data_IF_078834004087
#
_entry.id   IF_078834004087
#
_cell.length_a   1.000
_cell.length_b   1.000
_cell.length_c   1.000
_cell.angle_alpha   90.00
_cell.angle_beta   90.00
_cell.angle_gamma   90.00
#
_symmetry.space_group_name_H-M   'P 1'
#
loop_
_entity.id
_entity.type
_entity.pdbx_description
1 polymer ?
#
# COMPACT_ATOMS: atom_id res chain seq x y z
N UNK A 1 17.57 -25.55 8.98
CA UNK A 1 17.23 -24.38 9.35
C UNK A 1 16.88 -23.96 7.84
N UNK A 2 16.20 -22.80 7.40
CA UNK A 2 15.74 -22.56 5.98
C UNK A 2 15.17 -21.31 6.05
N UNK A 3 15.24 -20.67 4.69
CA UNK A 3 14.66 -18.86 4.74
C UNK A 3 13.15 -19.30 5.03
N UNK A 4 12.54 -18.08 5.73
CA UNK A 4 11.56 -18.13 5.78
C UNK A 4 10.42 -18.25 4.44
N UNK A 5 11.06 -17.68 3.20
CA UNK A 5 10.38 -17.27 2.13
C UNK A 5 10.22 -18.98 1.46
N UNK A 6 11.19 -20.02 1.90
CA UNK A 6 11.59 -21.17 1.20
C UNK A 6 10.85 -22.19 1.77
N UNK A 7 10.62 -21.52 3.40
CA UNK A 7 9.84 -22.17 4.46
C UNK A 7 8.39 -22.68 3.91
N UNK A 8 7.77 -21.77 3.05
CA UNK A 8 6.25 -21.87 2.85
C UNK A 8 6.28 -22.62 1.52
N UNK A 9 7.77 -23.19 0.82
CA UNK A 9 7.32 -23.73 -0.44
C UNK A 9 7.52 -25.40 -0.17
N UNK A 10 8.38 -25.10 1.01
CA UNK A 10 9.06 -26.95 2.11
C UNK A 10 7.21 -27.83 1.85
N UNK A 11 7.62 -29.37 2.09
CA UNK A 11 7.02 -30.20 2.63
C UNK A 11 7.88 -30.95 4.28
N UNK A 12 6.51 -30.56 5.64
CA UNK A 12 7.37 -31.05 6.52
C UNK A 12 5.91 -31.18 7.58
N UNK A 13 5.82 -32.17 8.51
CA UNK A 13 4.61 -32.46 8.96
C UNK A 13 4.86 -30.88 10.55
N UNK A 14 5.97 -30.56 10.62
CA UNK A 14 6.07 -29.87 11.72
C UNK A 14 6.98 -28.59 11.73
N UNK A 15 6.72 -27.06 11.55
CA UNK A 15 7.16 -26.50 11.55
C UNK A 15 7.58 -25.50 12.79
N UNK A 16 8.77 -24.66 12.74
CA UNK A 16 8.88 -24.12 14.17
C UNK A 16 9.81 -23.18 13.01
N UNK A 17 8.93 -21.37 13.57
CA UNK A 17 9.29 -20.29 13.11
C UNK A 17 9.61 -19.38 14.37
N UNK A 18 11.19 -19.52 14.49
CA UNK A 18 11.83 -18.46 15.43
C UNK A 18 12.08 -16.71 15.29
N UNK A 19 11.35 -15.58 16.48
CA UNK A 19 11.32 -14.06 15.79
C UNK A 19 10.16 -13.93 15.03
N UNK A 20 8.94 -14.90 15.16
CA UNK A 20 8.02 -14.98 14.12
C UNK A 20 7.56 -13.66 13.87
N UNK A 21 7.36 -12.63 15.73
CA UNK A 21 7.07 -11.14 15.03
C UNK A 21 8.24 -10.51 14.03
N UNK A 22 9.12 -10.98 13.37
CA UNK A 22 9.94 -10.35 12.55
C UNK A 22 9.58 -10.42 11.27
N UNK A 23 8.27 -11.59 11.08
CA UNK A 23 8.25 -12.16 9.92
C UNK A 23 6.78 -11.16 9.77
N UNK A 24 6.51 -11.19 8.72
CA UNK A 24 5.47 -10.58 7.94
C UNK A 24 4.33 -11.01 7.85
N UNK A 25 3.11 -10.83 8.86
CA UNK A 25 1.90 -11.49 9.28
C UNK A 25 1.27 -12.58 8.02
N UNK A 26 1.10 -11.80 7.07
CA UNK A 26 0.73 -12.68 5.90
C UNK A 26 1.42 -14.02 5.74
N UNK A 27 2.67 -14.26 6.23
CA UNK A 27 3.76 -15.27 5.64
C UNK A 27 3.53 -15.64 6.96
N UNK A 28 3.34 -15.46 8.08
CA UNK A 28 2.97 -16.00 9.59
C UNK A 28 1.03 -16.88 8.98
N UNK A 29 0.48 -16.53 8.32
CA UNK A 29 -1.30 -16.96 8.39
C UNK A 29 -0.67 -17.97 6.61
N UNK A 30 0.23 -17.94 6.06
CA UNK A 30 0.74 -19.11 5.16
C UNK A 30 1.17 -19.94 5.68
N UNK A 31 2.51 -19.80 6.55
CA UNK A 31 2.79 -20.73 7.27
C UNK A 31 1.80 -21.74 8.44
N UNK A 32 1.00 -20.78 8.91
CA UNK A 32 -0.13 -21.71 9.64
C UNK A 32 -1.34 -22.18 9.35
N UNK A 33 -1.50 -21.77 7.59
CA UNK A 33 -2.36 -22.86 7.00
C UNK A 33 -2.02 -23.55 6.24
N UNK A 34 -0.33 -24.07 6.50
CA UNK A 34 -0.09 -24.90 5.43
C UNK A 34 0.42 -26.00 6.10
N UNK A 35 0.74 -25.84 7.50
CA UNK A 35 1.74 -26.73 8.23
C UNK A 35 -0.17 -27.38 9.22
N UNK A 36 -0.15 -28.69 9.51
CA UNK A 36 -0.51 -29.45 10.50
C UNK A 36 -0.27 -28.99 12.05
N UNK A 37 0.79 -28.81 12.32
CA UNK A 37 1.59 -28.28 13.37
C UNK A 37 2.74 -27.09 13.42
N UNK A 38 2.31 -26.03 14.32
CA UNK A 38 3.21 -24.85 13.22
C UNK A 38 4.03 -24.62 15.27
N UNK A 39 5.10 -23.82 15.58
CA UNK A 39 5.52 -23.70 16.79
C UNK A 39 5.79 -22.32 16.54
N UNK A 40 5.61 -21.43 17.23
CA UNK A 40 6.22 -19.85 16.42
C UNK A 40 6.60 -19.62 18.08
N UNK A 41 7.63 -19.00 17.61
CA UNK A 41 8.66 -17.91 18.78
C UNK A 41 8.67 -16.77 18.89
N UNK A 42 8.19 -15.18 19.94
CA UNK A 42 8.64 -14.36 19.72
C UNK A 42 8.80 -13.30 20.93
N UNK A 43 9.34 -12.33 20.81
CA UNK A 43 9.67 -11.33 21.75
C UNK A 43 8.03 -10.47 22.03
N UNK A 44 7.51 -10.59 23.35
CA UNK A 44 5.96 -9.38 22.83
C UNK A 44 6.89 -8.02 23.35
N UNK A 45 7.89 -8.07 24.39
CA UNK A 45 8.25 -7.07 25.38
C UNK A 45 9.58 -6.86 24.74
N UNK A 46 10.45 -6.00 24.33
CA UNK A 46 11.57 -6.08 23.84
C UNK A 46 11.96 -5.03 22.96
N UNK A 47 13.16 -4.49 22.77
CA UNK A 47 14.08 -3.61 22.42
C UNK A 47 13.59 -3.56 20.42
N UNK A 48 13.10 -5.17 19.78
CA UNK A 48 13.12 -4.96 18.96
C UNK A 48 11.38 -4.60 17.92
N UNK A 49 10.49 -4.44 19.35
CA UNK A 49 9.49 -3.92 18.73
C UNK A 49 8.40 -4.82 18.05
N UNK A 50 8.93 -5.49 17.44
CA UNK A 50 7.90 -6.36 16.64
C UNK A 50 6.94 -7.18 17.20
N UNK A 51 6.87 -7.64 18.49
CA UNK A 51 5.96 -8.18 19.32
C UNK A 51 4.58 -8.51 19.33
N UNK A 52 3.76 -7.27 19.01
CA UNK A 52 2.40 -6.84 19.38
C UNK A 52 1.90 -6.91 18.09
N UNK A 53 2.68 -6.61 16.98
CA UNK A 53 2.08 -7.00 15.77
C UNK A 53 1.51 -8.36 15.32
N UNK A 54 2.60 -8.95 15.67
CA UNK A 54 2.74 -10.64 15.94
C UNK A 54 1.01 -11.02 16.76
N UNK A 55 0.84 -10.47 18.31
CA UNK A 55 -0.25 -10.66 18.93
C UNK A 55 -1.03 -10.37 18.82
N UNK A 56 -1.52 -8.81 18.35
CA UNK A 56 -2.97 -8.67 17.71
C UNK A 56 -3.38 -8.38 16.91
N UNK A 57 -2.69 -8.90 15.88
CA UNK A 57 -3.06 -9.62 13.99
C UNK A 57 -2.93 -10.72 13.77
N UNK A 58 -1.93 -11.35 14.42
CA UNK A 58 -1.67 -13.05 14.12
C UNK A 58 -2.13 -13.78 15.15
N UNK A 59 -1.70 -13.46 16.20
CA UNK A 59 -2.24 -14.34 17.48
C UNK A 59 -3.71 -14.44 17.63
N UNK A 60 -4.27 -13.08 17.20
CA UNK A 60 -5.83 -12.96 17.79
C UNK A 60 -6.76 -13.52 16.53
N UNK A 61 -6.34 -13.52 15.65
CA UNK A 61 -6.77 -14.53 14.41
C UNK A 61 -6.60 -15.56 14.43
N UNK A 62 -5.65 -16.12 14.54
CA UNK A 62 -5.38 -18.13 15.22
C UNK A 62 -5.95 -18.63 16.25
N UNK A 63 -6.63 -17.55 17.71
CA UNK A 63 -7.44 -17.75 18.72
C UNK A 63 -8.79 -17.68 18.49
N UNK A 64 -9.46 -17.31 17.18
CA UNK A 64 -10.63 -16.94 17.07
C UNK A 64 -11.21 -17.73 15.52
N UNK A 65 -10.00 -18.45 15.43
CA UNK A 65 -10.18 -19.70 14.20
C UNK A 65 -10.64 -21.02 15.35
N UNK A 66 -12.15 -21.72 14.59
CA UNK A 66 -12.44 -22.71 15.40
C UNK A 66 -11.76 -24.10 15.45
N UNK A 67 -10.89 -24.39 13.98
CA UNK A 67 -10.26 -25.10 13.41
C UNK A 67 -9.00 -25.22 14.47
N UNK A 68 -8.44 -24.58 14.73
CA UNK A 68 -7.04 -24.20 15.34
C UNK A 68 -7.16 -24.37 16.84
N UNK A 69 -6.18 -25.44 17.06
CA UNK A 69 -5.87 -25.69 18.77
C UNK A 69 -4.68 -24.89 18.61
N UNK A 70 -4.83 -23.32 19.69
CA UNK A 70 -3.81 -22.95 20.22
C UNK A 70 -3.01 -23.22 21.70
N UNK A 71 -2.18 -23.52 21.65
CA UNK A 71 -1.46 -23.59 22.88
C UNK A 71 -0.63 -22.29 23.12
N UNK A 72 -0.54 -21.78 24.28
CA UNK A 72 0.86 -20.64 24.51
C UNK A 72 1.31 -20.69 25.96
N UNK A 73 2.21 -20.43 25.72
CA UNK A 73 3.24 -20.46 26.78
C UNK A 73 3.97 -19.26 27.02
N UNK A 74 4.50 -18.60 27.98
CA UNK A 74 5.02 -17.22 28.52
C UNK A 74 6.33 -17.32 29.11
N UNK A 75 7.41 -16.86 28.65
CA UNK A 75 8.87 -17.25 29.49
C UNK A 75 9.15 -16.00 30.08
N UNK A 76 8.92 -15.62 31.47
CA UNK A 76 8.86 -14.16 32.05
C UNK A 76 10.27 -14.57 32.89
N UNK A 77 11.26 -15.26 33.47
CA UNK A 77 12.26 -15.42 34.69
C UNK A 77 13.53 -15.03 33.46
N UNK A 78 14.35 -14.27 33.70
CA UNK A 78 15.35 -13.66 32.95
C UNK A 78 16.44 -14.49 33.49
N UNK A 79 17.21 -15.42 32.42
CA UNK A 79 18.17 -16.78 32.91
C UNK A 79 19.58 -15.56 32.87
N UNK A 80 19.49 -14.15 32.51
CA UNK A 80 20.88 -13.72 32.61
C UNK A 80 21.77 -12.58 34.00
N UNK A 81 19.89 -12.09 34.71
CA UNK A 81 19.73 -11.33 35.41
C UNK A 81 18.60 -11.74 36.44
N UNK A 82 18.83 -10.87 38.00
CA UNK A 82 17.91 -11.45 38.82
C UNK A 82 16.10 -10.58 37.75
N UNK A 83 15.44 -11.11 38.55
CA UNK A 83 13.85 -10.96 38.14
C UNK A 83 13.91 -9.97 38.73
N UNK A 84 13.01 -8.41 38.23
CA UNK A 84 13.29 -7.14 38.84
C UNK A 84 14.87 -6.17 38.81
N UNK A 85 15.69 -6.54 38.00
CA UNK A 85 16.85 -5.76 37.87
C UNK A 85 16.54 -4.43 37.63
N UNK A 86 16.99 -3.88 38.39
CA UNK A 86 16.51 -2.15 38.21
C UNK A 86 17.29 -1.55 37.17
N UNK A 87 18.61 -1.97 36.61
CA UNK A 87 18.77 -1.67 35.43
C UNK A 87 17.88 -2.24 34.05
N UNK A 88 17.37 -2.94 34.20
CA UNK A 88 16.48 -3.04 33.17
C UNK A 88 14.81 -2.38 33.36
N UNK A 89 14.75 -2.37 34.27
CA UNK A 89 13.55 -1.76 34.73
C UNK A 89 14.02 -0.24 34.16
N UNK A 90 14.53 0.55 34.71
CA UNK A 90 15.14 1.63 34.33
C UNK A 90 15.20 2.14 32.30
N UNK A 91 16.07 0.91 31.84
CA UNK A 91 15.73 1.09 30.32
C UNK A 91 14.67 1.08 29.93
N UNK A 92 13.61 0.44 30.21
CA UNK A 92 12.61 -0.41 29.71
C UNK A 92 11.52 1.29 30.05
N UNK A 93 12.02 1.92 31.33
CA UNK A 93 10.98 3.13 31.08
C UNK A 93 11.41 4.32 30.21
N UNK A 94 12.99 4.45 30.61
CA UNK A 94 13.47 5.43 29.77
C UNK A 94 13.41 4.91 28.36
N UNK A 95 13.67 4.09 27.15
CA UNK A 95 13.00 3.80 26.53
C UNK A 95 11.79 3.43 26.05
N UNK A 96 10.47 3.28 26.78
CA UNK A 96 9.37 3.67 26.34
C UNK A 96 8.85 2.29 26.06
N UNK A 97 9.54 1.31 26.17
CA UNK A 97 9.30 -0.58 25.52
C UNK A 97 8.09 -0.54 25.95
N UNK A 98 7.87 -0.15 27.12
CA UNK A 98 6.33 -0.87 27.80
C UNK A 98 5.27 0.70 27.65
N UNK A 99 5.19 1.60 26.67
CA UNK A 99 4.37 1.93 26.67
C UNK A 99 3.32 1.47 25.98
N UNK A 100 2.12 2.20 26.12
CA UNK A 100 0.45 1.58 25.76
C UNK A 100 -0.50 2.75 25.62
N UNK A 101 -0.96 2.53 24.85
CA UNK A 101 -2.01 3.79 24.56
C UNK A 101 -2.83 4.16 25.43
N UNK A 102 -3.75 5.27 26.03
CA UNK A 102 -4.87 5.04 26.54
C UNK A 102 -6.24 4.18 26.68
N UNK A 103 -6.34 3.49 27.50
CA UNK A 103 -7.24 2.37 27.75
C UNK A 103 -8.78 3.78 27.40
N UNK A 104 -9.61 3.48 26.09
CA UNK A 104 -10.55 4.29 25.72
C UNK A 104 -12.03 3.67 26.67
N UNK A 105 -12.96 4.68 26.78
CA UNK A 105 -14.09 4.53 27.76
C UNK A 105 -15.29 4.51 27.14
N UNK A 106 -16.68 4.29 27.34
CA UNK A 106 -17.34 4.12 26.32
C UNK A 106 -17.64 5.93 25.64
N UNK A 107 -17.33 6.72 27.01
CA UNK A 107 -17.85 8.00 26.88
C UNK A 107 -16.82 8.60 25.80
N UNK A 108 -15.23 7.83 25.61
CA UNK A 108 -14.53 8.54 24.65
C UNK A 108 -14.47 8.12 23.10
N UNK A 109 -15.61 7.05 23.13
CA UNK A 109 -15.89 6.40 21.68
C UNK A 109 -17.59 7.31 21.42
N UNK A 110 -17.75 8.08 22.29
CA UNK A 110 -18.45 8.69 21.98
C UNK A 110 -18.58 10.22 21.24
N UNK A 111 -17.23 10.69 21.53
CA UNK A 111 -16.64 11.64 21.06
C UNK A 111 -15.75 11.79 19.71
N UNK A 112 -15.36 10.08 19.62
CA UNK A 112 -14.74 10.18 18.49
C UNK A 112 -15.60 9.51 17.68
N UNK A 113 -17.12 9.35 17.67
CA UNK A 113 -17.78 8.93 16.59
C UNK A 113 -18.63 10.61 16.57
N UNK A 114 -18.72 11.29 16.73
CA UNK A 114 -18.82 12.25 16.63
C UNK A 114 -18.32 13.51 16.19
N UNK A 115 -16.52 13.02 15.63
CA UNK A 115 -15.25 13.61 15.24
C UNK A 115 -15.01 14.64 16.33
N UNK A 116 -15.46 14.16 17.92
CA UNK A 116 -15.23 15.20 18.81
C UNK A 116 -13.26 15.08 18.80
N UNK A 117 -12.85 15.89 18.51
CA UNK A 117 -11.29 15.99 18.66
C UNK A 117 -10.42 17.16 18.47
N UNK A 118 -9.41 17.02 19.32
CA UNK A 118 -8.68 18.80 19.22
C UNK A 118 -7.09 18.53 18.91
N UNK A 119 -6.78 19.31 17.91
CA UNK A 119 -5.58 18.91 16.61
C UNK A 119 -4.39 20.17 17.86
N UNK A 120 -3.65 19.03 18.31
CA UNK A 120 -2.63 19.90 19.30
C UNK A 120 -1.17 19.49 18.34
N UNK A 121 -0.15 20.90 18.38
CA UNK A 121 0.90 20.77 18.47
C UNK A 121 1.72 20.78 19.89
N UNK A 122 2.18 19.51 20.13
CA UNK A 122 2.78 19.10 21.36
C UNK A 122 4.06 19.64 21.36
N UNK A 123 4.89 20.64 22.13
CA UNK A 123 6.38 21.16 22.50
C UNK A 123 6.92 19.90 22.56
N UNK A 124 8.05 19.32 22.15
CA UNK A 124 8.86 18.04 22.30
C UNK A 124 9.64 18.03 23.86
N UNK A 125 10.33 19.02 24.13
CA UNK A 125 10.66 19.80 25.53
C UNK A 125 9.51 19.58 26.42
N UNK A 126 8.73 19.97 26.24
CA UNK A 126 7.74 19.95 27.61
C UNK A 126 6.81 18.48 27.71
N UNK A 127 6.93 17.08 26.43
CA UNK A 127 6.21 16.26 26.11
C UNK A 127 7.21 15.39 26.66
N UNK A 128 8.83 15.71 26.94
CA UNK A 128 9.61 14.60 27.65
C UNK A 128 10.07 14.74 28.68
N UNK A 129 9.80 16.15 29.34
CA UNK A 129 10.47 16.65 30.70
C UNK A 129 9.13 17.11 31.91
N UNK A 130 7.91 16.88 30.99
CA UNK A 130 6.55 17.32 31.95
C UNK A 130 5.23 16.48 31.78
N UNK A 131 5.38 16.03 30.71
CA UNK A 131 4.23 15.23 30.48
C UNK A 131 4.50 14.35 29.68
N UNK A 132 4.88 12.81 30.77
CA UNK A 132 5.34 11.50 30.42
C UNK A 132 3.93 10.30 29.95
N UNK A 133 2.97 10.89 31.03
CA UNK A 133 1.69 10.32 30.88
C UNK A 133 1.19 10.37 28.89
N UNK A 134 1.13 11.38 28.51
CA UNK A 134 0.93 11.64 27.44
C UNK A 134 2.01 11.46 26.74
N UNK A 135 3.37 11.42 26.59
CA UNK A 135 4.15 10.84 26.11
C UNK A 135 4.03 9.33 25.34
N UNK A 136 3.89 8.64 26.83
CA UNK A 136 3.77 6.84 26.98
C UNK A 136 2.46 6.43 26.08
N UNK A 137 1.52 7.70 26.23
CA UNK A 137 0.13 7.19 25.12
C UNK A 137 0.26 7.39 23.56
N UNK A 138 1.23 8.59 23.39
CA UNK A 138 1.80 8.68 22.17
C UNK A 138 2.33 7.82 21.63
N UNK A 139 3.57 7.41 22.15
CA UNK A 139 4.55 6.09 21.78
C UNK A 139 3.85 5.01 21.67
N UNK A 140 3.16 4.34 23.00
CA UNK A 140 2.15 3.63 22.74
C UNK A 140 1.63 3.32 21.42
N UNK A 141 0.76 4.32 20.56
CA UNK A 141 0.00 4.19 20.13
C UNK A 141 0.96 3.61 18.64
N UNK A 142 2.14 4.45 18.73
CA UNK A 142 3.34 3.76 17.63
C UNK A 142 3.74 2.33 17.70
N UNK A 143 3.69 2.01 18.86
CA UNK A 143 4.23 0.45 19.58
C UNK A 143 3.27 -0.08 18.62
N UNK A 144 1.99 -0.11 18.93
CA UNK A 144 0.60 -0.81 18.06
C UNK A 144 0.28 -0.63 16.59
N UNK A 145 1.03 0.29 16.20
CA UNK A 145 0.39 0.52 14.83
C UNK A 145 1.03 0.06 13.73
N UNK A 146 2.37 0.14 14.28
CA UNK A 146 3.48 -0.38 13.49
C UNK A 146 4.19 -1.82 13.71
N UNK A 147 4.64 -2.29 12.78
CA UNK A 147 4.88 -3.76 12.24
C UNK A 147 6.57 -3.77 12.81
N UNK A 148 6.93 -2.69 13.02
CA UNK A 148 8.22 -2.82 13.99
C UNK A 148 8.82 -1.46 14.44
N UNK A 149 8.83 -1.14 15.42
CA UNK A 149 9.61 -0.13 16.19
C UNK A 149 10.82 -0.12 16.45
N UNK A 150 11.78 0.78 16.03
CA UNK A 150 13.42 0.57 16.74
C UNK A 150 13.35 1.84 17.95
N UNK A 151 14.20 1.45 19.00
CA UNK A 151 14.10 2.35 19.91
C UNK A 151 14.31 3.79 19.49
N UNK A 152 15.58 3.84 18.72
CA UNK A 152 16.15 4.83 17.67
C UNK A 152 14.84 5.79 16.97
N UNK A 153 13.57 5.16 16.43
CA UNK A 153 12.60 6.40 16.45
C UNK A 153 12.80 7.32 17.43
N UNK A 154 12.35 6.76 18.57
CA UNK A 154 11.88 8.22 20.09
C UNK A 154 13.31 8.53 19.86
N UNK A 155 14.73 8.65 19.65
CA UNK A 155 15.82 8.98 19.42
C UNK A 155 15.66 10.52 18.98
N UNK A 156 14.96 9.64 17.32
CA UNK A 156 15.34 10.73 16.00
C UNK A 156 13.82 11.86 16.37
N UNK A 157 13.22 11.32 16.82
CA UNK A 157 11.80 11.86 17.07
C UNK A 157 12.12 12.95 18.44
N UNK A 158 12.74 13.19 18.98
CA UNK A 158 13.68 13.67 20.03
C UNK A 158 14.67 14.80 19.74
N UNK A 159 15.34 14.15 18.54
CA UNK A 159 16.77 14.80 18.39
C UNK A 159 16.87 16.04 16.91
N UNK A 160 15.94 15.34 15.84
CA UNK A 160 15.95 15.41 14.61
C UNK A 160 15.21 17.18 14.36
N UNK A 161 16.18 18.31 14.42
CA UNK A 161 15.41 19.40 14.30
C UNK A 161 14.42 19.93 12.92
N UNK A 162 14.70 18.86 12.09
CA UNK A 162 13.45 19.29 10.90
C UNK A 162 12.36 18.28 12.06
N UNK A 163 11.99 17.23 12.64
CA UNK A 163 11.05 16.40 12.76
C UNK A 163 9.97 17.17 13.75
N UNK A 164 8.86 17.02 13.68
CA UNK A 164 7.94 17.26 14.24
C UNK A 164 6.93 17.03 14.41
N UNK A 165 6.17 17.06 15.71
CA UNK A 165 4.52 15.77 15.88
C UNK A 165 3.65 16.90 15.99
N UNK A 166 2.53 16.13 15.95
CA UNK A 166 0.89 16.39 15.99
C UNK A 166 0.54 15.36 16.66
N UNK A 167 -0.75 15.40 17.30
CA UNK A 167 -1.50 14.89 17.86
C UNK A 167 -2.81 15.44 18.30
N UNK A 168 -3.96 13.65 17.56
CA UNK A 168 -5.46 14.05 18.77
C UNK A 168 -5.53 14.03 19.60
N UNK A 169 -6.30 14.32 20.54
CA UNK A 169 -6.68 14.56 21.69
C UNK A 169 -8.10 14.29 21.85
N UNK A 170 -8.51 13.82 23.16
CA UNK A 170 -10.53 13.68 23.25
C UNK A 170 -10.27 15.04 23.83
N UNK A 171 -11.41 15.13 24.72
CA UNK A 171 -11.85 16.14 25.83
C UNK A 171 -11.45 15.55 26.90
N UNK A 172 -11.66 14.43 27.13
CA UNK A 172 -10.61 13.46 28.60
C UNK A 172 -9.44 13.52 28.50
N UNK A 173 -8.73 14.21 27.56
CA UNK A 173 -7.08 14.16 27.83
C UNK A 173 -6.26 13.46 26.83
N UNK A 174 -7.20 12.30 26.43
CA UNK A 174 -6.62 10.79 25.78
C UNK A 174 -6.18 11.28 24.62
N UNK A 175 -4.69 10.61 24.07
CA UNK A 175 -4.12 10.70 22.86
C UNK A 175 -4.99 9.87 22.10
N UNK A 176 -5.38 10.00 20.98
CA UNK A 176 -6.19 8.77 20.01
C UNK A 176 -5.81 8.62 18.48
N UNK A 177 -4.75 10.07 18.06
CA UNK A 177 -3.74 9.93 16.65
C UNK A 177 -2.59 10.34 16.91
N UNK A 178 -1.37 10.23 16.46
CA UNK A 178 0.14 10.70 16.74
C UNK A 178 0.38 10.34 15.37
N UNK A 179 1.42 11.63 15.05
CA UNK A 179 1.79 11.66 13.71
C UNK A 179 3.18 12.33 13.59
N UNK A 180 4.21 11.63 12.96
CA UNK A 180 5.86 12.43 13.16
C UNK A 180 5.83 12.74 11.70
N UNK A 181 5.98 14.59 11.67
CA UNK A 181 6.49 14.77 10.17
C UNK A 181 7.94 15.38 10.32
N UNK A 182 8.42 14.98 8.61
CA UNK A 182 9.52 15.68 8.62
C UNK A 182 9.51 17.00 7.60
N UNK A 183 9.99 17.76 8.03
CA UNK A 183 10.23 19.02 7.15
C UNK A 183 11.27 18.47 6.02
N UNK A 184 10.27 18.78 4.65
CA UNK A 184 11.85 18.50 3.40
C UNK A 184 11.69 19.66 2.77
N UNK A 185 12.79 20.21 1.67
CA UNK A 185 12.82 21.19 1.17
C UNK A 185 12.79 22.47 1.80
N UNK A 186 13.09 23.65 0.60
CA UNK A 186 13.30 23.78 -0.46
C UNK A 186 14.45 23.18 -0.73
N UNK A 187 15.06 22.18 -2.26
CA UNK A 187 16.61 21.90 -2.65
C UNK A 187 17.50 23.02 -2.81
N UNK A 188 18.32 23.28 -2.47
CA UNK A 188 19.65 24.34 -2.66
C UNK A 188 19.55 23.93 -4.21
N UNK A 189 19.83 25.21 -5.41
CA UNK A 189 20.00 25.06 -6.56
C UNK A 189 21.36 24.35 -7.54
N UNK A 190 22.46 24.65 -6.36
CA UNK A 190 24.03 23.98 -6.68
C UNK A 190 23.66 22.28 -6.44
N UNK A 191 22.65 21.62 -5.99
CA UNK A 191 22.31 20.26 -5.93
C UNK A 191 21.67 19.42 -6.17
N UNK A 192 20.87 20.66 -7.24
CA UNK A 192 19.84 19.52 -8.24
C UNK A 192 20.30 19.01 -9.19
N UNK A 193 21.65 19.58 -10.01
CA UNK A 193 21.61 18.51 -10.74
C UNK A 193 22.59 17.55 -10.23
N UNK A 194 22.82 17.55 -8.91
CA UNK A 194 23.98 16.76 -8.53
C UNK A 194 22.88 15.26 -8.11
N UNK A 195 21.98 15.63 -7.65
CA UNK A 195 20.78 14.90 -7.42
C UNK A 195 20.21 13.94 -8.20
N UNK A 196 19.85 15.23 -9.73
CA UNK A 196 19.86 14.12 -10.74
C UNK A 196 20.67 12.89 -11.83
N UNK A 197 22.16 13.18 -11.01
CA UNK A 197 22.85 12.81 -11.73
C UNK A 197 23.46 11.37 -10.42
N UNK A 198 22.17 11.16 -9.48
CA UNK A 198 22.57 9.93 -8.48
C UNK A 198 23.21 10.52 -6.79
N UNK A 199 23.30 11.94 -6.87
CA UNK A 199 23.69 12.17 -5.65
C UNK A 199 23.29 12.42 -4.58
N UNK A 200 23.11 11.98 -3.25
CA UNK A 200 22.11 12.04 -2.13
C UNK A 200 22.57 13.01 -1.12
N UNK A 201 21.37 13.87 -0.36
CA UNK A 201 20.74 14.75 0.20
C UNK A 201 20.18 14.08 1.46
N UNK A 202 20.69 14.28 2.98
CA UNK A 202 20.11 14.02 4.10
C UNK A 202 18.99 14.65 4.39
N UNK A 203 17.92 13.47 4.65
CA UNK A 203 16.58 14.22 5.44
C UNK A 203 15.45 14.95 4.52
N UNK A 204 15.92 14.64 2.54
CA UNK A 204 15.29 14.78 2.03
C UNK A 204 14.52 13.89 0.79
N UNK A 205 14.04 12.85 1.36
CA UNK A 205 13.66 11.97 0.61
C UNK A 205 12.67 12.10 -0.56
N UNK A 206 11.82 12.81 0.24
CA UNK A 206 10.50 12.99 -1.30
C UNK A 206 10.73 13.65 -2.31
N UNK A 207 11.89 14.52 -2.32
CA UNK A 207 12.37 15.67 -3.35
C UNK A 207 13.35 14.89 -4.36
N UNK A 208 14.40 14.22 -3.16
CA UNK A 208 15.15 13.12 -4.34
C UNK A 208 15.10 12.28 -4.85
N UNK A 209 13.97 11.66 -4.47
CA UNK A 209 13.38 10.96 -5.53
C UNK A 209 12.75 11.09 -6.13
N UNK A 210 11.75 12.67 -6.04
CA UNK A 210 10.83 13.04 -7.65
C UNK A 210 12.04 13.88 -8.40
N UNK A 211 13.02 14.51 -8.23
CA UNK A 211 14.01 14.81 -9.27
C UNK A 211 14.49 13.55 -9.85
N UNK A 212 14.71 12.29 -9.18
CA UNK A 212 15.58 11.11 -9.91
C UNK A 212 14.73 9.98 -10.50
N UNK A 213 13.10 10.33 -10.29
CA UNK A 213 12.25 9.50 -11.88
C UNK A 213 11.63 10.71 -12.59
N UNK A 214 10.66 11.95 -11.86
CA UNK A 214 9.91 12.50 -12.18
C UNK A 214 10.65 13.93 -13.19
N UNK A 215 11.96 13.96 -12.45
CA UNK A 215 13.06 15.29 -13.35
C UNK A 215 12.41 16.59 -13.59
N UNK A 216 11.64 17.00 -12.96
CA UNK A 216 10.83 18.07 -12.91
C UNK A 216 11.14 19.12 -11.84
N UNK A 217 12.52 19.84 -12.05
CA UNK A 217 13.23 20.94 -10.88
C UNK A 217 12.28 21.81 -10.09
N UNK A 218 10.69 21.95 -10.92
CA UNK A 218 9.96 22.92 -10.20
C UNK A 218 9.74 22.35 -9.33
N UNK A 219 9.77 21.08 -8.66
CA UNK A 219 9.03 20.69 -7.58
C UNK A 219 10.37 20.55 -6.12
N UNK A 220 11.23 20.79 -6.60
CA UNK A 220 12.73 20.96 -5.53
C UNK A 220 12.61 22.50 -5.10
N UNK A 221 12.01 23.43 -5.77
CA UNK A 221 11.56 24.70 -5.10
C UNK A 221 10.86 25.10 -3.86
N UNK A 222 10.11 23.83 -3.63
CA UNK A 222 9.00 24.07 -2.38
C UNK A 222 9.48 23.15 -1.55
N UNK A 223 9.32 23.59 -0.13
CA UNK A 223 9.61 23.26 1.18
C UNK A 223 7.56 22.34 1.12
N UNK A 224 7.99 21.33 2.06
CA UNK A 224 6.49 20.39 2.29
C UNK A 224 7.20 19.82 3.43
N UNK A 225 5.96 18.70 3.89
CA UNK A 225 5.86 17.96 4.99
C UNK A 225 5.97 16.69 4.35
N UNK A 226 7.04 15.69 4.77
CA UNK A 226 6.51 13.94 4.82
C UNK A 226 6.08 13.45 5.96
N UNK A 227 5.13 13.19 5.84
CA UNK A 227 4.18 12.23 6.60
C UNK A 227 5.67 11.39 6.89
N UNK A 228 6.35 11.14 8.06
CA UNK A 228 7.38 10.16 8.69
C UNK A 228 6.35 8.86 9.04
N UNK A 229 5.29 9.00 10.11
CA UNK A 229 4.27 8.27 10.71
C UNK A 229 3.07 8.92 10.86
N UNK A 230 2.38 8.32 10.79
CA UNK A 230 0.76 8.49 11.07
C UNK A 230 -0.04 6.87 11.42
N UNK A 231 -0.81 7.25 13.09
CA UNK A 231 -0.51 6.20 13.64
C UNK A 231 -2.29 6.45 14.73
N UNK A 232 -3.14 5.66 14.92
CA UNK A 232 -4.67 6.05 15.34
C UNK A 232 -4.32 4.56 16.44
N UNK A 233 -5.04 5.29 17.48
CA UNK A 233 -5.71 4.15 18.23
C UNK A 233 -5.87 3.22 18.42
N UNK A 234 -5.27 1.51 18.23
CA UNK A 234 -6.10 0.56 17.52
C UNK A 234 -7.33 0.64 18.12
N UNK A 235 -7.56 0.58 19.07
CA UNK A 235 -9.27 0.29 19.06
C UNK A 235 -10.59 1.57 18.68
N UNK A 236 -10.12 2.55 17.63
CA UNK A 236 -10.59 3.19 17.46
C UNK A 236 -10.06 3.84 16.03
N UNK A 237 -9.52 2.54 15.07
CA UNK A 237 -8.98 1.95 13.68
C UNK A 237 -10.34 2.69 13.02
N UNK A 238 -10.81 3.04 11.50
CA UNK A 238 -11.57 3.26 10.61
C UNK A 238 -12.67 3.95 10.94
N UNK A 239 -12.50 4.94 12.17
CA UNK A 239 -13.68 5.63 12.61
C UNK A 239 -13.43 7.06 12.15
N UNK A 240 -12.52 7.44 11.01
CA UNK A 240 -12.45 8.79 10.31
C UNK A 240 -11.16 9.59 11.37
N UNK A 241 -10.29 9.00 12.41
CA UNK A 241 -9.74 9.99 13.08
C UNK A 241 -8.47 10.41 12.30
N UNK A 242 -7.82 9.31 11.33
CA UNK A 242 -6.67 9.42 10.55
C UNK A 242 -6.96 10.60 9.59
N UNK A 243 -8.03 10.48 8.75
CA UNK A 243 -8.57 11.47 7.69
C UNK A 243 -8.39 13.16 8.61
N UNK A 244 -9.50 12.81 9.84
CA UNK A 244 -9.07 14.19 10.36
C UNK A 244 -8.11 14.76 10.36
N UNK A 245 -7.02 14.03 11.05
CA UNK A 245 -5.61 14.64 10.98
C UNK A 245 -5.01 14.55 10.00
N UNK A 246 -5.02 14.51 8.93
CA UNK A 246 -4.80 14.40 7.33
C UNK A 246 -5.36 16.09 7.33
N UNK A 247 -6.12 16.35 7.28
CA UNK A 247 -6.90 17.65 7.02
C UNK A 247 -6.69 18.82 7.71
N UNK A 248 -6.48 18.34 8.84
CA UNK A 248 -5.74 19.61 9.96
C UNK A 248 -4.10 19.66 9.25
N UNK A 249 -3.09 18.68 8.77
CA UNK A 249 -1.63 18.93 9.09
C UNK A 249 -2.04 19.54 7.83
N UNK A 250 -2.71 19.38 6.49
CA UNK A 250 -3.03 20.09 5.03
C UNK A 250 -3.11 21.35 5.12
N UNK A 251 -3.83 21.71 6.34
CA UNK A 251 -4.50 23.13 6.24
C UNK A 251 -3.39 24.06 7.16
N UNK A 252 -2.38 23.30 7.91
CA UNK A 252 -1.25 24.00 8.67
C UNK A 252 -0.57 24.27 7.77
N UNK A 253 -0.11 23.50 6.85
CA UNK A 253 0.81 22.74 5.84
C UNK A 253 0.63 24.45 4.79
N UNK A 254 -0.56 24.49 4.58
CA UNK A 254 -0.51 25.28 3.77
C UNK A 254 -0.55 27.41 4.58
N UNK A 255 -0.92 27.03 5.69
CA UNK A 255 -1.02 28.47 6.29
C UNK A 255 0.61 28.77 6.74
N UNK A 256 1.86 27.49 6.69
CA UNK A 256 3.53 27.72 7.08
C UNK A 256 4.06 27.99 5.42
N UNK A 257 2.95 27.88 4.75
CA UNK A 257 3.44 28.17 2.75
C UNK A 257 4.17 27.31 2.16
N UNK A 258 3.77 25.76 2.86
CA UNK A 258 4.18 24.70 2.26
C UNK A 258 3.26 24.23 0.93
N UNK A 259 4.08 23.45 -0.26
CA UNK A 259 3.49 23.15 -1.45
C UNK A 259 3.35 22.21 -1.67
N UNK A 260 3.00 20.84 -0.81
CA UNK A 260 3.13 19.83 -0.18
C UNK A 260 2.83 18.57 1.08
N UNK A 261 2.38 18.07 1.05
CA UNK A 261 2.52 17.22 2.04
C UNK A 261 2.70 15.64 1.31
N UNK A 262 3.37 14.72 1.97
CA UNK A 262 3.58 13.64 1.25
C UNK A 262 3.83 12.05 2.08
N UNK A 263 4.31 11.34 1.85
CA UNK A 263 4.40 9.73 2.71
C UNK A 263 5.11 8.57 1.95
N UNK A 264 5.69 8.42 2.38
CA UNK A 264 6.03 7.32 2.10
C UNK A 264 5.85 5.68 2.57
N UNK A 265 5.51 4.49 2.04
CA UNK A 265 4.92 3.21 2.84
C UNK A 265 5.03 2.21 1.90
N UNK A 266 5.80 0.91 2.74
CA UNK A 266 4.91 0.07 2.31
C UNK A 266 3.72 -0.39 1.84
N UNK A 267 3.22 -0.67 0.44
CA UNK A 267 2.11 -0.69 -0.05
C UNK A 267 1.54 -1.72 0.58
N UNK A 268 0.43 -1.49 0.86
CA UNK A 268 -1.22 -2.56 0.52
C UNK A 268 -2.42 -2.06 0.57
N UNK A 269 -3.56 -3.00 0.18
CA UNK A 269 -5.12 -2.53 -0.52
C UNK A 269 -5.88 -1.43 0.71
N UNK A 270 -5.43 -1.29 1.85
CA UNK A 270 -5.93 -0.80 2.96
C UNK A 270 -5.35 0.39 3.36
N UNK A 271 -3.98 0.63 3.49
CA UNK A 271 -3.10 1.63 3.20
C UNK A 271 -3.33 2.92 2.26
N UNK A 272 -2.86 2.25 1.09
CA UNK A 272 -2.84 2.77 0.08
C UNK A 272 -4.52 3.58 -0.44
N UNK A 273 -5.87 2.73 0.31
CA UNK A 273 -6.98 3.50 0.08
C UNK A 273 -6.98 4.41 0.79
N UNK A 274 -6.29 4.12 2.04
CA UNK A 274 -6.55 5.50 3.27
C UNK A 274 -5.71 6.86 2.30
N UNK A 275 -4.77 7.03 1.71
CA UNK A 275 -3.85 7.86 1.19
C UNK A 275 -4.55 8.79 0.09
N UNK A 276 -5.48 7.81 -0.79
CA UNK A 276 -5.90 7.89 -2.47
C UNK A 276 -7.60 8.02 -1.55
N UNK A 277 -8.42 8.65 -0.91
CA UNK A 277 -9.22 8.89 -0.49
C UNK A 277 -9.07 10.28 -0.15
N UNK A 278 -7.89 10.37 0.85
CA UNK A 278 -7.56 12.19 1.45
C UNK A 278 -7.03 12.75 0.46
N UNK A 279 -7.25 12.47 -0.88
CA UNK A 279 -6.66 13.16 -2.19
C UNK A 279 -4.88 12.44 -2.29
N UNK A 280 -4.48 11.99 -1.54
CA UNK A 280 -2.91 11.70 -2.28
C UNK A 280 -2.70 11.24 -3.44
N UNK A 281 -1.80 11.61 -4.04
CA UNK A 281 -1.44 10.75 -5.95
C UNK A 281 -0.16 10.15 -5.76
N UNK A 282 0.09 8.74 -6.03
CA UNK A 282 0.74 8.09 -6.35
C UNK A 282 1.79 8.71 -7.46
N UNK A 283 3.51 8.96 -7.15
CA UNK A 283 4.26 9.51 -7.98
C UNK A 283 6.02 8.71 -7.87
N UNK A 284 5.62 7.85 -7.05
CA UNK A 284 6.87 6.81 -7.07
C UNK A 284 6.35 5.06 -6.38
N UNK A 285 7.10 4.14 -7.15
CA UNK A 285 7.22 3.09 -6.39
C UNK A 285 8.76 2.26 -6.69
N UNK A 286 9.33 1.68 -5.28
CA UNK A 286 10.34 1.23 -5.43
C UNK A 286 10.15 -0.26 -6.54
N UNK A 287 11.67 -0.25 -6.91
CA UNK A 287 11.89 -1.24 -8.30
C UNK A 287 11.47 -2.75 -7.66
N UNK A 288 12.28 -2.87 -5.89
CA UNK A 288 12.46 -4.16 -5.38
C UNK A 288 11.63 -3.88 -3.78
N UNK A 289 11.21 -5.04 -3.26
CA UNK A 289 10.20 -5.24 -2.00
C UNK A 289 11.19 -4.68 -1.17
N UNK A 290 10.90 -4.04 -0.08
CA UNK A 290 12.11 -4.06 1.90
C UNK A 290 11.95 -5.58 1.53
N UNK A 291 13.21 -5.61 2.45
CA UNK A 291 13.71 -7.28 2.63
C UNK A 291 13.24 -7.81 3.94
N UNK A 292 12.64 -6.74 4.72
CA UNK A 292 11.94 -6.41 6.00
C UNK A 292 10.68 -7.07 5.92
N UNK A 293 9.58 -5.61 5.34
CA UNK A 293 8.18 -5.79 4.98
C UNK A 293 7.53 -6.68 4.31
N UNK A 294 8.73 -7.01 2.94
CA UNK A 294 8.65 -7.92 1.65
C UNK A 294 7.11 -6.79 0.86
N UNK A 295 7.10 -5.59 0.78
CA UNK A 295 6.25 -4.95 0.24
C UNK A 295 6.86 -3.96 -0.52
N UNK A 296 6.74 -3.54 -1.77
CA UNK A 296 7.32 -2.17 -2.51
C UNK A 296 6.64 -1.00 -1.54
N UNK A 297 7.69 -0.13 -1.85
CA UNK A 297 7.36 1.18 -1.02
C UNK A 297 7.00 2.08 -1.90
N UNK A 298 5.91 2.62 -1.58
CA UNK A 298 5.01 3.81 -2.65
C UNK A 298 5.43 5.05 -1.77
N UNK A 299 5.49 5.92 -3.33
CA UNK A 299 5.03 7.82 -2.44
C UNK A 299 4.20 8.61 -3.05
N UNK A 300 3.45 8.66 -2.00
CA UNK A 300 2.32 10.00 -2.54
C UNK A 300 2.50 11.31 -2.06
N UNK A 301 1.94 12.14 -3.14
CA UNK A 301 1.70 13.38 -2.44
C UNK A 301 0.42 14.03 -2.56
N UNK A 302 0.17 15.13 -1.85
CA UNK A 302 -0.90 15.74 -1.90
C UNK A 302 -0.71 17.33 -2.05
N UNK A 303 -0.93 18.07 -3.15
CA UNK A 303 -0.18 19.34 -3.65
C UNK A 303 -1.12 20.07 -2.88
N UNK A 304 -0.33 21.41 -2.55
CA UNK A 304 -1.38 21.66 -1.43
C UNK A 304 -1.30 23.41 -2.47
N UNK A 305 -0.78 23.97 -3.80
CA UNK A 305 -1.45 24.91 -4.61
C UNK A 305 -1.28 24.66 -6.30
N UNK A 306 -1.27 25.22 -6.68
CA UNK A 306 -1.71 25.14 -8.31
C UNK A 306 -0.70 24.44 -9.15
N UNK A 307 0.12 24.92 -8.91
CA UNK A 307 1.44 25.08 -9.22
C UNK A 307 2.06 23.41 -8.99
N UNK A 308 2.42 23.09 -8.08
CA UNK A 308 2.44 22.22 -7.66
C UNK A 308 1.13 20.99 -7.63
N UNK A 309 0.05 21.51 -7.64
CA UNK A 309 -1.05 20.10 -8.71
C UNK A 309 -0.81 19.89 -9.97
N UNK A 310 -0.08 20.80 -10.59
CA UNK A 310 0.28 20.45 -12.07
C UNK A 310 1.52 19.74 -12.22
N UNK A 311 2.83 20.10 -11.23
CA UNK A 311 3.97 19.12 -11.33
C UNK A 311 3.61 17.92 -10.69
N UNK A 312 3.02 17.58 -9.60
CA UNK A 312 2.67 16.29 -9.18
C UNK A 312 1.32 15.71 -10.28
N UNK A 313 0.79 15.71 -11.11
CA UNK A 313 -0.07 15.38 -12.13
C UNK A 313 0.95 15.06 -13.10
N UNK A 314 1.46 15.99 -13.55
CA UNK A 314 2.93 15.37 -14.54
C UNK A 314 3.38 14.07 -14.16
N UNK A 315 4.32 14.17 -12.98
CA UNK A 315 5.00 12.93 -12.37
C UNK A 315 4.01 11.50 -12.49
N UNK A 316 2.57 11.90 -11.83
CA UNK A 316 1.88 11.10 -11.52
C UNK A 316 1.63 9.91 -13.09
N UNK A 317 1.21 11.04 -13.76
CA UNK A 317 1.22 10.25 -15.60
C UNK A 317 2.92 9.67 -16.43
N UNK A 318 3.58 10.26 -15.69
CA UNK A 318 4.96 9.42 -16.16
C UNK A 318 4.93 7.92 -15.04
N UNK A 319 4.87 8.09 -13.76
CA UNK A 319 4.81 7.01 -12.97
C UNK A 319 3.43 5.78 -13.41
N UNK A 320 2.33 6.31 -14.02
CA UNK A 320 1.54 5.43 -14.75
C UNK A 320 1.86 4.89 -15.45
N UNK A 321 2.52 5.52 -16.73
CA UNK A 321 3.48 4.89 -17.83
C UNK A 321 3.96 4.01 -17.59
N UNK A 322 5.25 4.29 -16.60
CA UNK A 322 6.36 3.37 -16.11
C UNK A 322 5.47 1.98 -15.93
N UNK A 323 4.39 2.13 -14.65
CA UNK A 323 4.17 0.96 -13.78
C UNK A 323 3.40 -0.02 -15.07
N UNK A 324 2.93 0.58 -16.08
CA UNK A 324 1.74 -0.19 -16.59
C UNK A 324 2.96 -0.85 -17.78
N UNK A 325 3.90 -0.61 -17.95
CA UNK A 325 4.91 -1.01 -18.99
C UNK A 325 5.73 -2.16 -18.17
N UNK A 326 5.89 -2.07 -16.93
CA UNK A 326 6.59 -2.73 -16.05
C UNK A 326 5.86 -3.88 -15.32
N UNK A 327 4.50 -4.05 -15.36
CA UNK A 327 3.49 -4.88 -14.86
C UNK A 327 4.02 -6.21 -14.98
N UNK A 328 4.68 -6.89 -16.49
CA UNK A 328 4.75 -7.89 -16.74
C UNK A 328 6.81 -8.54 -15.87
N UNK A 329 7.06 -8.01 -14.80
CA UNK A 329 8.82 -7.90 -15.03
C UNK A 329 8.76 -7.66 -13.36
N UNK A 330 9.24 -6.63 -13.26
CA UNK A 330 9.25 -6.14 -11.58
C UNK A 330 8.57 -6.03 -10.48
N UNK A 331 7.26 -6.11 -10.85
CA UNK A 331 6.01 -5.78 -10.45
C UNK A 331 4.87 -6.83 -10.83
N UNK A 332 5.64 -8.15 -11.35
CA UNK A 332 4.50 -9.63 -11.69
C UNK A 332 4.02 -9.80 -10.54
N UNK A 333 4.17 -9.46 -9.34
CA UNK A 333 3.87 -10.11 -8.05
C UNK A 333 3.04 -9.50 -7.40
N UNK A 334 2.99 -7.89 -7.44
CA UNK A 334 2.17 -6.71 -7.21
C UNK A 334 0.90 -7.49 -7.27
N UNK A 335 0.34 -6.93 -5.77
CA UNK A 335 -1.27 -7.57 -5.62
C UNK A 335 -1.86 -6.95 -6.61
N UNK A 336 -2.57 -7.20 -7.52
CA UNK A 336 -3.79 -7.10 -8.47
C UNK A 336 -4.79 -5.60 -8.33
N UNK A 337 -4.99 -5.67 -6.98
CA UNK A 337 -6.00 -4.84 -6.54
C UNK A 337 -5.07 -3.44 -6.04
N UNK A 338 -4.24 -3.50 -5.78
CA UNK A 338 -3.54 -2.34 -5.73
C UNK A 338 -2.64 -1.75 -6.95
N UNK A 339 -1.96 -2.69 -8.13
CA UNK A 339 -1.68 -2.24 -9.17
C UNK A 339 -3.14 -0.90 -10.05
N UNK A 340 -4.02 -1.81 -9.59
CA UNK A 340 -5.83 -0.73 -10.20
C UNK A 340 -5.69 0.50 -9.39
N UNK A 341 -5.45 0.24 -8.21
CA UNK A 341 -5.45 1.55 -7.25
C UNK A 341 -4.31 2.65 -8.00
N UNK A 342 -3.05 2.19 -7.88
CA UNK A 342 -2.08 3.10 -8.68
C UNK A 342 -2.62 4.04 -10.01
N UNK A 343 -3.23 3.18 -11.15
CA UNK A 343 -3.80 3.21 -11.88
C UNK A 343 -4.71 4.01 -12.07
N UNK A 344 -5.12 4.52 -11.46
CA UNK A 344 -6.14 5.59 -11.65
C UNK A 344 -5.54 6.79 -12.30
N UNK A 345 -6.85 7.60 -12.96
CA UNK A 345 -6.75 8.34 -13.58
C UNK A 345 -6.47 9.71 -12.95
N UNK A 346 -6.91 10.16 -11.64
CA UNK A 346 -7.40 11.61 -11.51
C UNK A 346 -7.74 12.63 -12.13
N UNK A 347 -8.23 12.14 -13.30
CA UNK A 347 -9.38 13.28 -14.35
C UNK A 347 -7.73 13.36 -15.60
N UNK A 348 -6.59 13.16 -15.39
CA UNK A 348 -5.43 12.93 -16.19
C UNK A 348 -5.33 11.53 -17.23
N UNK A 349 -5.53 11.55 -18.40
CA UNK A 349 -5.26 10.21 -19.01
C UNK A 349 -3.69 9.91 -19.34
N UNK A 350 -2.97 8.60 -19.11
CA UNK A 350 -1.53 8.89 -19.74
C UNK A 350 -1.23 8.94 -21.21
N UNK A 351 -2.70 8.55 -22.03
CA UNK A 351 -2.38 8.96 -23.44
C UNK A 351 -4.05 9.26 -23.87
N UNK A 352 -4.38 10.76 -23.93
CA UNK A 352 -5.38 11.22 -24.30
C UNK A 352 -6.36 11.02 -25.77
N UNK A 353 -7.25 10.12 -25.58
CA UNK A 353 -7.82 9.50 -26.75
C UNK A 353 -7.17 8.69 -27.70
N UNK A 354 -6.24 7.70 -26.96
CA UNK A 354 -5.92 6.83 -27.64
C UNK A 354 -6.55 5.42 -28.14
N UNK A 355 -6.08 5.09 -29.37
CA UNK A 355 -6.76 4.14 -30.00
C UNK A 355 -6.00 2.53 -30.23
N UNK A 356 -6.42 1.71 -30.43
CA UNK A 356 -6.31 0.47 -30.53
C UNK A 356 -5.03 0.41 -31.84
N UNK A 357 -4.06 0.22 -31.54
CA UNK A 357 -3.28 0.03 -33.14
C UNK A 357 -3.15 -1.30 -33.40
N UNK A 358 -4.37 -1.78 -33.70
CA UNK A 358 -3.93 -3.34 -34.29
C UNK A 358 -3.92 -3.41 -36.08
N UNK A 359 -3.38 -4.39 -36.16
CA UNK A 359 -3.20 -4.79 -37.36
C UNK A 359 -4.68 -5.53 -38.29
N UNK A 360 -4.57 -5.59 -39.42
CA UNK A 360 -5.90 -6.09 -39.64
C UNK A 360 -6.04 -7.75 -39.33
N UNK A 361 -4.78 -8.64 -39.55
CA UNK A 361 -4.96 -9.72 -38.89
C UNK A 361 -5.20 -10.27 -37.55
N UNK A 362 -4.51 -9.12 -36.79
CA UNK A 362 -4.31 -8.95 -35.38
C UNK A 362 -6.07 -8.91 -34.64
N UNK A 363 -6.81 -7.73 -35.67
CA UNK A 363 -8.32 -7.49 -35.01
C UNK A 363 -9.07 -8.66 -35.12
N UNK A 364 -8.81 -9.48 -36.61
CA UNK A 364 -9.34 -10.78 -36.89
C UNK A 364 -9.36 -11.75 -35.92
N UNK A 365 -7.95 -11.74 -35.59
CA UNK A 365 -7.66 -12.73 -34.46
C UNK A 365 -8.42 -12.22 -33.02
N UNK A 366 -8.01 -10.65 -32.90
CA UNK A 366 -8.76 -10.68 -31.32
C UNK A 366 -10.63 -10.37 -31.96
N UNK A 367 -10.81 -10.84 -32.28
CA UNK A 367 -12.54 -10.84 -33.07
C UNK A 367 -12.85 -12.55 -32.44
N UNK A 368 -11.92 -13.34 -33.49
CA UNK A 368 -11.38 -14.89 -33.66
C UNK A 368 -11.23 -15.38 -31.76
N UNK A 369 -10.79 -14.92 -31.30
CA UNK A 369 -10.99 -15.06 -29.53
C UNK A 369 -12.31 -14.82 -29.04
N UNK A 370 -12.71 -13.26 -28.81
CA UNK A 370 -13.62 -13.18 -28.59
C UNK A 370 -15.51 -13.89 -28.80
N UNK A 371 -15.39 -14.51 -29.96
CA UNK A 371 -16.66 -14.87 -30.47
C UNK A 371 -15.89 -16.24 -30.94
N UNK A 372 -15.15 -16.64 -31.23
CA UNK A 372 -14.76 -18.11 -32.14
C UNK A 372 -13.63 -18.52 -31.15
N UNK A 373 -13.01 -19.89 -31.79
CA UNK A 373 -12.60 -21.19 -31.19
C UNK A 373 -10.94 -20.60 -30.87
N UNK A 374 -10.52 -19.22 -31.38
CA UNK A 374 -8.76 -19.06 -30.88
C UNK A 374 -8.71 -19.00 -29.45
N UNK A 375 -7.80 -19.28 -29.09
CA UNK A 375 -6.85 -19.52 -27.64
C UNK A 375 -6.40 -17.92 -27.44
N UNK A 376 -6.45 -17.33 -25.74
CA UNK A 376 -5.85 -16.60 -25.27
C UNK A 376 -4.51 -16.28 -25.80
N UNK A 377 -3.43 -17.85 -26.16
CA UNK A 377 -1.77 -17.45 -26.48
C UNK A 377 -1.82 -17.31 -27.72
N UNK A 378 -2.81 -17.51 -28.23
CA UNK A 378 -2.82 -17.39 -29.89
C UNK A 378 -3.64 -15.90 -30.42
N UNK A 379 -4.07 -14.81 -29.27
CA UNK A 379 -4.58 -13.34 -29.23
C UNK A 379 -3.73 -12.48 -28.46
N UNK A 380 -2.69 -13.22 -27.15
CA UNK A 380 -2.13 -12.47 -26.52
C UNK A 380 -1.64 -11.13 -26.54
N UNK A 381 -1.06 -11.10 -27.76
CA UNK A 381 -0.23 -9.59 -28.32
C UNK A 381 -1.72 -8.86 -28.81
N UNK A 382 -2.16 -9.06 -28.84
CA UNK A 382 -3.60 -8.32 -29.80
C UNK A 382 -4.69 -7.69 -28.31
N UNK A 383 -4.87 -8.18 -27.80
CA UNK A 383 -5.34 -8.50 -26.24
C UNK A 383 -4.71 -7.57 -25.24
N UNK A 384 -3.36 -7.72 -25.15
CA UNK A 384 -2.48 -6.97 -24.47
C UNK A 384 -3.04 -5.66 -25.39
N UNK A 385 -2.86 -5.55 -26.48
CA UNK A 385 -2.62 -3.85 -26.99
C UNK A 385 -4.04 -3.26 -26.60
N UNK A 386 -4.89 -3.84 -27.07
CA UNK A 386 -6.70 -3.49 -26.31
C UNK A 386 -6.48 -3.01 -24.51
N UNK A 387 -5.84 -3.74 -23.59
CA UNK A 387 -5.49 -3.65 -22.23
C UNK A 387 -4.53 -2.06 -21.93
N UNK A 388 -3.46 -2.28 -22.87
CA UNK A 388 -2.82 -0.39 -22.72
C UNK A 388 -3.66 0.20 -22.57
N UNK A 389 -4.78 0.26 -24.54
CA UNK A 389 -5.37 1.30 -24.58
C UNK A 389 -6.09 2.19 -23.68
N UNK A 390 -7.21 0.56 -22.72
CA UNK A 390 -7.67 1.17 -21.50
C UNK A 390 -7.00 1.82 -20.47
N UNK A 391 -6.15 0.93 -20.17
CA UNK A 391 -5.28 1.76 -18.96
C UNK A 391 -4.52 3.13 -19.28
N UNK A 392 -4.10 3.86 -20.87
CA UNK A 392 -3.99 4.56 -21.70
C UNK A 392 -4.95 6.10 -21.05
N UNK A 393 -6.25 5.71 -20.95
CA UNK A 393 -7.19 6.70 -20.69
C UNK A 393 -7.85 6.42 -20.05
N UNK A 394 -8.45 7.50 -19.71
CA UNK A 394 -9.39 8.11 -18.45
C UNK A 394 -10.80 7.51 -18.81
N UNK A 395 -11.88 7.43 -17.80
CA UNK A 395 -13.00 6.74 -17.65
C UNK A 395 -13.63 7.32 -18.61
N UNK A 396 -13.47 8.63 -18.97
CA UNK A 396 -14.55 9.31 -20.27
C UNK A 396 -14.34 8.12 -21.42
N UNK A 397 -13.30 8.19 -21.59
CA UNK A 397 -12.74 7.89 -23.21
C UNK A 397 -12.70 6.14 -23.63
N UNK A 398 -13.03 4.91 -22.84
CA UNK A 398 -13.08 3.74 -22.59
C UNK A 398 -14.11 3.25 -22.05
N UNK A 399 -14.46 2.17 -22.28
CA UNK A 399 -15.49 1.26 -21.96
C UNK A 399 -15.91 1.34 -20.49
N UNK A 400 -17.02 0.97 -20.35
CA UNK A 400 -17.32 0.83 -18.94
C UNK A 400 -16.99 -0.72 -18.35
N UNK A 401 -16.08 -1.06 -17.33
CA UNK A 401 -15.73 -2.43 -17.04
C UNK A 401 -16.07 -2.14 -15.27
N UNK A 402 -16.69 -3.58 -14.67
CA UNK A 402 -16.38 -3.76 -13.26
C UNK A 402 -15.27 -3.86 -12.84
N UNK A 403 -14.91 -4.05 -11.22
CA UNK A 403 -13.56 -4.47 -10.65
C UNK A 403 -13.25 -5.78 -11.04
N UNK A 404 -13.99 -6.57 -10.84
CA UNK A 404 -13.35 -7.96 -11.65
C UNK A 404 -12.61 -8.01 -12.83
N UNK A 405 -13.82 -7.47 -13.97
CA UNK A 405 -13.00 -6.87 -15.40
C UNK A 405 -11.53 -6.15 -15.86
N UNK A 406 -11.83 -5.03 -14.69
CA UNK A 406 -10.37 -4.53 -14.29
C UNK A 406 -9.06 -5.42 -13.51
N UNK A 407 -9.41 -5.91 -13.03
CA UNK A 407 -8.69 -6.85 -12.09
C UNK A 407 -7.83 -8.17 -13.00
N UNK A 408 -9.14 -8.59 -13.98
CA UNK A 408 -8.48 -9.46 -15.39
C UNK A 408 -7.53 -8.93 -16.12
N UNK A 409 -8.05 -8.37 -16.47
CA UNK A 409 -7.22 -7.26 -17.66
C UNK A 409 -5.64 -7.14 -16.79
N UNK A 410 -5.61 -7.03 -15.35
CA UNK A 410 -4.05 -6.19 -14.79
C UNK A 410 -3.51 -7.86 -14.97
N UNK A 411 -4.19 -8.89 -14.02
CA UNK A 411 -3.62 -10.42 -13.81
C UNK A 411 -2.94 -10.85 -14.55
N UNK A 412 -4.22 -11.46 -15.57
CA UNK A 412 -3.90 -12.29 -16.35
C UNK A 412 -3.02 -11.73 -17.98
N UNK A 413 -3.60 -10.64 -18.23
CA UNK A 413 -2.69 -9.91 -19.45
C UNK A 413 -1.69 -9.05 -19.20
N UNK A 414 -1.80 -7.83 -18.09
CA UNK A 414 -0.76 -6.75 -17.88
C UNK A 414 0.35 -7.39 -16.72
N UNK A 415 0.80 -8.37 -16.44
CA UNK A 415 1.16 -8.91 -15.31
C UNK A 415 1.44 -10.39 -15.85
N UNK A 416 0.58 -11.05 -16.89
CA UNK A 416 1.19 -12.04 -17.57
C UNK A 416 1.11 -13.53 -16.52
N UNK A 417 0.26 -13.50 -15.36
CA UNK A 417 -0.02 -14.43 -14.92
C UNK A 417 -0.62 -15.70 -15.36
N UNK A 418 -0.23 -17.15 -14.96
CA UNK A 418 -1.10 -18.31 -15.37
C UNK A 418 -2.64 -17.95 -15.07
N UNK A 419 -3.48 -19.38 -15.68
CA UNK A 419 -5.02 -18.80 -15.29
C UNK A 419 -4.68 -19.10 -14.51
N UNK A 420 -4.28 -20.22 -13.94
CA UNK A 420 -4.09 -20.67 -12.57
C UNK A 420 -3.81 -19.43 -10.94
N UNK A 421 -2.67 -18.97 -11.33
CA UNK A 421 -2.35 -17.69 -10.71
C UNK A 421 -3.13 -16.69 -10.48
N UNK A 422 -3.91 -16.25 -11.63
CA UNK A 422 -4.85 -14.87 -11.47
C UNK A 422 -5.56 -15.27 -11.13
N UNK A 423 -6.40 -16.75 -11.09
CA UNK A 423 -7.91 -17.23 -10.56
C UNK A 423 -7.61 -17.29 -8.63
N UNK A 424 -6.04 -17.41 -8.35
CA UNK A 424 -5.64 -17.68 -6.72
C UNK A 424 -6.10 -16.36 -6.60
N UNK A 425 -4.77 -15.59 -7.28
CA UNK A 425 -4.90 -13.94 -6.87
C UNK A 425 -5.99 -13.44 -6.73
N UNK A 426 -7.20 -13.62 -7.61
CA UNK A 426 -8.25 -12.56 -8.03
C UNK A 426 -9.61 -13.66 -6.45
N UNK A 427 -9.29 -14.93 -6.06
CA UNK A 427 -9.74 -15.81 -5.44
C UNK A 427 -11.65 -16.22 -6.62
N UNK A 428 -10.84 -16.47 -7.59
CA UNK A 428 -12.26 -17.31 -8.58
C UNK A 428 -11.75 -17.95 -9.03
N UNK A 429 -12.90 -19.02 -10.01
CA UNK A 429 -12.12 -20.26 -10.82
C UNK A 429 -11.58 -19.97 -11.93
N UNK A 430 -10.70 -20.42 -12.49
CA UNK A 430 -10.37 -20.29 -13.73
C UNK A 430 -10.86 -19.93 -14.92
N UNK A 431 -12.04 -20.73 -15.07
CA UNK A 431 -13.57 -20.63 -15.99
C UNK A 431 -13.79 -19.12 -15.88
N UNK A 432 -14.20 -18.54 -14.62
CA UNK A 432 -14.77 -16.85 -15.00
C UNK A 432 -13.62 -16.20 -15.20
N UNK A 433 -12.24 -16.34 -15.09
CA UNK A 433 -11.22 -15.53 -16.12
C UNK A 433 -11.34 -15.65 -17.23
N UNK A 434 -11.32 -16.79 -17.94
CA UNK A 434 -11.26 -17.15 -19.21
C UNK A 434 -12.64 -16.62 -19.97
N UNK A 435 -13.56 -16.89 -19.08
CA UNK A 435 -15.29 -16.12 -19.70
C UNK A 435 -15.07 -14.56 -19.64
N UNK A 436 -14.45 -14.44 -18.60
CA UNK A 436 -14.66 -12.98 -18.52
C UNK A 436 -13.50 -12.07 -19.50
N UNK A 437 -12.52 -12.72 -19.80
CA UNK A 437 -11.74 -12.12 -20.26
C UNK A 437 -12.09 -12.01 -22.21
N UNK A 438 -13.17 -13.43 -22.78
CA UNK A 438 -13.61 -12.94 -24.06
C UNK A 438 -14.93 -12.00 -23.89
N UNK A 439 -15.68 -11.72 -22.86
CA UNK A 439 -16.28 -10.77 -22.52
C UNK A 439 -15.67 -9.20 -22.48
N UNK A 440 -14.80 -8.74 -21.91
CA UNK A 440 -13.97 -7.63 -22.15
C UNK A 440 -13.22 -7.25 -23.39
N UNK A 441 -12.76 -8.80 -23.82
CA UNK A 441 -12.35 -8.33 -25.39
C UNK A 441 -13.62 -7.88 -26.05
N UNK A 442 -15.05 -8.61 -26.03
CA UNK A 442 -16.37 -8.41 -26.72
C UNK A 442 -16.37 -6.81 -26.45
N UNK A 443 -16.58 -6.06 -25.42
CA UNK A 443 -16.45 -4.99 -24.68
C UNK A 443 -15.77 -3.94 -25.72
N UNK A 444 -14.32 -4.32 -25.51
CA UNK A 444 -13.77 -3.12 -25.87
C UNK A 444 -13.52 -3.05 -27.32
N UNK A 445 -13.83 -4.64 -28.16
CA UNK A 445 -13.64 -4.46 -29.56
C UNK A 445 -15.49 -3.82 -30.20
N UNK A 446 -16.39 -3.96 -29.60
CA UNK A 446 -17.63 -3.36 -29.76
C UNK A 446 -17.58 -1.58 -29.52
N UNK A 447 -16.43 -1.01 -28.75
CA UNK A 447 -16.28 0.65 -28.05
C UNK A 447 -15.49 0.63 -29.49
N UNK A 448 -14.15 -0.12 -29.54
CA UNK A 448 -13.10 1.16 -29.73
C UNK A 448 -13.22 0.83 -31.59
N UNK A 449 -14.04 -0.34 -32.16
CA UNK A 449 -14.58 -0.78 -33.24
C UNK A 449 -15.29 -0.55 -33.72
N UNK A 450 -16.64 0.08 -33.45
CA UNK A 450 -17.82 -0.47 -33.76
C UNK A 450 -18.25 -1.70 -34.14
N UNK A 451 -18.16 -2.49 -33.60
CA UNK A 451 -18.76 -3.93 -33.79
C UNK A 451 -20.39 -4.38 -33.50
N UNK A 452 -20.69 -3.73 -34.21
CA UNK A 452 -22.21 -3.62 -33.61
C UNK A 452 -23.07 -5.59 -33.69
N UNK A 453 -22.66 -6.23 -34.82
CA UNK A 453 -23.01 -7.63 -34.91
C UNK A 453 -21.60 -8.11 -35.03
N UNK A 454 -21.91 -9.62 -34.21
CA UNK A 454 -21.11 -11.13 -34.31
C UNK A 454 -20.62 -10.47 -36.00
N UNK A 455 -19.39 -11.06 -36.79
CA UNK A 455 -19.17 -11.53 -37.98
C UNK A 455 -19.59 -12.69 -38.51
N UNK A 456 -20.23 -12.70 -39.47
CA UNK A 456 -21.57 -13.50 -39.90
C UNK A 456 -20.17 -15.03 -40.25
N UNK A 457 -19.11 -15.54 -40.07
CA UNK A 457 -18.79 -16.25 -39.98
C UNK A 457 -18.24 -17.35 -38.54
N UNK A 458 -18.84 -16.90 -37.44
CA UNK A 458 -19.18 -17.26 -36.09
C UNK A 458 -20.29 -17.32 -35.55
N UNK A 459 -21.19 -17.10 -36.40
CA UNK A 459 -22.61 -16.92 -35.76
C UNK A 459 -22.91 -18.83 -36.76
N UNK A 460 -23.39 -19.83 -35.68
CA UNK A 460 -23.88 -21.15 -35.86
C UNK A 460 -25.17 -20.89 -36.46
N UNK A 461 -25.37 -20.65 -37.65
CA UNK A 461 -26.25 -20.78 -38.83
C UNK A 461 -25.72 -21.41 -39.75
N UNK A 462 -25.30 -22.95 -39.73
CA UNK A 462 -25.04 -23.21 -41.19
C UNK A 462 -26.18 -22.98 -41.98
N UNK A 463 -25.58 -23.07 -43.52
CA UNK A 463 -26.65 -22.78 -44.61
C UNK A 463 -27.19 -24.55 -44.41
N UNK A 464 -28.75 -24.42 -44.10
CA UNK A 464 -29.07 -26.04 -44.31
C UNK A 464 -29.45 -26.09 -46.17
N UNK A 465 -28.27 -26.65 -46.41
CA UNK A 465 -28.17 -27.00 -47.86
C UNK A 465 -29.83 -27.88 -48.20
N UNK A 466 -30.58 -27.15 -48.54
CA UNK A 466 -30.93 -27.08 -49.56
C UNK A 466 -31.10 -27.67 -50.72
N UNK A 467 -30.46 -28.61 -50.69
CA UNK A 467 -30.26 -29.61 -52.18
C UNK A 467 -31.29 -30.78 -52.03
N UNK A 468 -32.73 -30.05 -53.19
CA UNK A 468 -33.24 -30.97 -53.76
C UNK A 468 -32.72 -31.65 -54.94
N UNK A 469 -33.44 -33.18 -54.48
CA UNK A 469 -33.13 -34.05 -55.72
C UNK A 469 -33.92 -34.95 -55.47
#
# INVERSE_FOLDING_TARGET
>A
YMHPIEAIDSKADIIAADEAAGLQVPMLHRIWKKYDRAIFSSTIHGYEGAGRGFSIRFLKTIKEDPNTKVLEYEMEEPIRYAANDPIENWLFDTLLLDAEPARLTSEDFQYIDKGVVEYIEPSLEELFLKKEDMLRQFVGIYILAHYRNRPNDLAMMADAPHHTIRALILPSGKVVTAVDLAEEGPIPDDMIDDLKRGGWIQGNVIPDRFLKHARDERFAKYAGWRIVRIATHPSAMDRGLGTIMIKHICEEAKRRGYGWVGAGFGVNEPLLRFWLKNGFIPIHISPDRNPVSGEYTVIVVKPLNDEVHDIIMKANREFRLKLLHSLADPYDDLEPRVARMLLMTWGNPIIRDYRPRLTDVQLERAITYAWGPMTYESASDCVRELALTYFYNDEKNRPALNELQELILIAKVLQARSWRYAAEDLDVAPQTIMNGLKEIVRIMLRYYYNLEKVPRFYTTERPHDSISA
#
